data_IF_770392259414
#
_entry.id   IF_770392259414
#
_cell.length_a   1.000
_cell.length_b   1.000
_cell.length_c   1.000
_cell.angle_alpha   90.00
_cell.angle_beta   90.00
_cell.angle_gamma   90.00
#
_symmetry.space_group_name_H-M   'P 1'
#
loop_
_entity.id
_entity.type
_entity.pdbx_description
1 polymer ?
#
# COMPACT_ATOMS: atom_id res chain seq x y z
N UNK A 1 -119.69 10.97 11.31
CA UNK A 1 -118.32 10.95 12.13
C UNK A 1 -117.46 10.16 11.14
N UNK A 2 -116.17 10.39 10.79
CA UNK A 2 -115.08 9.64 10.12
C UNK A 2 -115.09 7.82 10.22
N UNK A 3 -115.28 7.14 8.82
CA UNK A 3 -114.90 5.69 8.43
C UNK A 3 -113.61 5.82 8.80
N UNK A 4 -112.85 4.92 9.36
CA UNK A 4 -111.75 4.65 9.30
C UNK A 4 -111.44 3.41 8.99
N UNK A 5 -110.93 3.67 7.12
CA UNK A 5 -110.64 2.40 6.26
C UNK A 5 -109.53 1.73 6.86
N UNK A 6 -109.79 0.50 7.45
CA UNK A 6 -108.31 -0.81 7.52
C UNK A 6 -107.84 -0.75 6.28
N UNK A 7 -106.32 -0.82 6.24
CA UNK A 7 -105.39 -0.83 5.27
C UNK A 7 -105.72 -2.27 4.17
N UNK A 8 -105.84 -1.63 3.32
CA UNK A 8 -106.43 -2.92 2.29
C UNK A 8 -104.85 -4.25 2.26
N UNK A 9 -105.28 -5.53 2.52
CA UNK A 9 -104.49 -6.54 2.52
C UNK A 9 -103.33 -6.43 1.37
N UNK A 10 -103.59 -6.09 0.47
CA UNK A 10 -102.12 -6.16 -0.56
C UNK A 10 -101.40 -5.14 -0.44
N UNK A 11 -102.07 -3.94 -0.26
CA UNK A 11 -101.08 -2.79 0.07
C UNK A 11 -100.18 -3.45 1.60
N UNK A 12 -99.96 -3.35 2.76
CA UNK A 12 -99.44 -4.37 3.55
C UNK A 12 -98.85 -5.15 2.71
N UNK A 13 -99.14 -6.31 2.14
CA UNK A 13 -97.66 -7.55 1.71
C UNK A 13 -97.00 -6.84 0.26
N UNK A 14 -97.38 -5.36 -0.53
CA UNK A 14 -96.55 -4.70 -0.81
C UNK A 14 -95.55 -4.27 0.27
N UNK A 15 -95.88 -3.39 1.14
CA UNK A 15 -94.91 -2.80 1.99
C UNK A 15 -93.45 -3.71 2.47
N UNK A 16 -94.33 -5.01 2.81
CA UNK A 16 -93.06 -6.54 3.70
C UNK A 16 -92.24 -6.66 2.38
N UNK A 17 -92.61 -6.60 1.18
CA UNK A 17 -92.07 -6.73 -0.05
C UNK A 17 -90.75 -5.46 -0.33
N UNK A 18 -90.74 -4.80 -0.21
CA UNK A 18 -89.87 -3.46 -0.01
C UNK A 18 -89.43 -3.64 1.36
N UNK A 19 -89.64 -3.47 1.97
CA UNK A 19 -88.97 -3.86 3.40
C UNK A 19 -87.91 -4.98 3.23
N UNK A 20 -88.48 -5.75 2.90
CA UNK A 20 -87.54 -7.07 2.56
C UNK A 20 -86.07 -7.17 1.88
N UNK A 21 -86.98 -6.27 0.42
CA UNK A 21 -86.20 -6.23 -0.48
C UNK A 21 -84.88 -4.63 0.09
N UNK A 22 -85.20 -3.40 0.50
CA UNK A 22 -84.57 -2.72 1.31
C UNK A 22 -83.07 -3.41 2.02
N UNK A 23 -83.96 -4.49 2.88
CA UNK A 23 -82.81 -5.54 4.25
C UNK A 23 -82.02 -5.87 3.21
N UNK A 24 -82.13 -6.62 2.23
CA UNK A 24 -81.71 -7.11 1.45
C UNK A 24 -80.11 -6.52 0.47
N UNK A 25 -80.79 -5.18 0.65
CA UNK A 25 -79.93 -4.00 -0.31
C UNK A 25 -78.69 -3.45 0.94
N UNK A 26 -79.28 -3.46 2.09
CA UNK A 26 -78.82 -3.04 3.74
C UNK A 26 -77.51 -4.28 3.90
N UNK A 27 -77.94 -5.24 3.55
CA UNK A 27 -76.59 -6.60 4.03
C UNK A 27 -75.50 -6.67 2.93
N UNK A 28 -76.05 -6.60 1.76
CA UNK A 28 -75.45 -6.96 0.65
C UNK A 28 -74.40 -5.21 0.72
N UNK A 29 -75.05 -3.94 1.04
CA UNK A 29 -74.01 -2.85 1.35
C UNK A 29 -73.09 -3.00 2.79
N UNK A 30 -73.56 -3.90 3.70
CA UNK A 30 -72.83 -4.31 5.07
C UNK A 30 -71.72 -4.96 4.27
N UNK A 31 -71.76 -6.18 3.71
CA UNK A 31 -70.80 -7.41 3.21
C UNK A 31 -69.83 -6.08 2.42
N UNK A 32 -70.12 -5.38 1.49
CA UNK A 32 -69.05 -4.15 0.62
C UNK A 32 -68.52 -3.53 1.54
N UNK A 33 -68.70 -2.86 2.67
CA UNK A 33 -68.35 -2.18 3.33
C UNK A 33 -66.71 -2.82 4.61
N UNK A 34 -67.12 -4.39 4.96
CA UNK A 34 -66.86 -5.19 5.28
C UNK A 34 -65.53 -5.31 5.03
N UNK A 35 -65.55 -6.05 3.21
CA UNK A 35 -64.53 -6.67 2.33
C UNK A 35 -63.67 -5.24 2.58
N UNK A 36 -64.10 -3.47 2.09
CA UNK A 36 -63.70 -2.46 2.21
C UNK A 36 -62.43 -2.51 3.17
N UNK A 37 -62.60 -2.61 4.09
CA UNK A 37 -62.52 -2.31 5.44
C UNK A 37 -61.05 -3.43 5.96
N UNK A 38 -61.23 -4.71 5.69
CA UNK A 38 -60.60 -5.87 5.49
C UNK A 38 -59.14 -5.59 4.67
N UNK A 39 -59.31 -5.18 2.85
CA UNK A 39 -58.95 -4.79 2.02
C UNK A 39 -57.46 -3.67 3.04
N UNK A 40 -58.22 -2.37 3.21
CA UNK A 40 -57.77 -0.89 3.90
C UNK A 40 -56.91 -1.59 5.51
N UNK A 41 -57.26 -2.73 6.05
CA UNK A 41 -56.37 -3.12 7.41
C UNK A 41 -55.38 -3.87 6.70
N UNK A 42 -55.26 -4.64 6.19
CA UNK A 42 -54.09 -5.23 4.66
C UNK A 42 -53.14 -4.67 4.41
N UNK A 43 -53.47 -3.18 3.61
CA UNK A 43 -52.73 -2.09 3.17
C UNK A 43 -52.14 -1.61 4.51
N UNK A 44 -52.76 -1.22 5.47
CA UNK A 44 -51.95 -0.56 6.47
C UNK A 44 -51.13 -1.64 7.13
N UNK A 45 -50.93 -3.00 7.31
CA UNK A 45 -50.35 -3.91 7.56
C UNK A 45 -49.51 -3.79 7.21
N UNK A 46 -49.35 -3.91 6.03
CA UNK A 46 -48.09 -3.74 4.69
C UNK A 46 -47.22 -2.64 5.12
N UNK A 47 -47.98 -1.83 4.98
CA UNK A 47 -47.13 -0.01 5.33
C UNK A 47 -46.72 -0.13 6.71
N UNK A 48 -47.26 -0.93 7.78
CA UNK A 48 -46.21 -0.48 8.93
C UNK A 48 -44.98 -1.55 8.99
N UNK A 49 -45.29 -2.96 8.48
CA UNK A 49 -44.08 -3.57 7.99
C UNK A 49 -43.01 -2.74 7.17
N UNK A 50 -43.50 -2.44 6.04
CA UNK A 50 -42.52 -1.26 5.31
C UNK A 50 -41.75 -0.28 5.98
N UNK A 51 -42.54 0.48 7.02
CA UNK A 51 -42.11 1.89 8.35
C UNK A 51 -41.08 0.96 9.09
N UNK A 52 -41.38 -0.10 9.11
CA UNK A 52 -40.17 -0.83 10.35
C UNK A 52 -39.12 -1.18 9.31
N UNK A 53 -39.20 -1.88 8.20
CA UNK A 53 -38.02 -2.10 7.29
C UNK A 53 -37.06 -0.73 7.20
N UNK A 54 -37.43 0.32 6.69
CA UNK A 54 -37.25 1.41 6.59
C UNK A 54 -36.51 2.10 8.12
N UNK A 55 -37.10 1.87 9.14
CA UNK A 55 -36.05 2.65 10.41
C UNK A 55 -35.01 1.76 10.94
N UNK A 56 -35.35 0.00 10.54
CA UNK A 56 -33.80 -0.52 10.70
C UNK A 56 -33.07 -0.70 9.54
N UNK A 57 -33.32 -0.10 8.48
CA UNK A 57 -32.00 0.64 7.07
C UNK A 57 -31.36 2.09 8.18
N UNK A 58 -32.43 3.11 8.09
CA UNK A 58 -31.75 4.07 9.05
C UNK A 58 -30.71 4.01 9.58
N UNK A 59 -31.20 3.23 10.73
CA UNK A 59 -30.29 2.92 12.00
C UNK A 59 -28.97 2.23 11.51
N UNK A 60 -29.11 1.25 10.55
CA UNK A 60 -27.78 0.84 9.86
C UNK A 60 -26.94 1.76 9.47
N UNK A 61 -27.33 2.64 8.30
CA UNK A 61 -26.88 3.67 7.68
C UNK A 61 -25.93 4.98 9.06
N UNK A 62 -27.10 4.87 10.32
CA UNK A 62 -26.67 5.94 10.95
C UNK A 62 -25.44 5.34 11.59
N UNK A 63 -25.43 4.09 12.10
CA UNK A 63 -24.25 3.36 12.38
C UNK A 63 -23.05 3.60 11.89
N UNK A 64 -23.44 3.51 10.37
CA UNK A 64 -22.47 3.00 9.63
C UNK A 64 -21.57 4.81 9.23
N UNK A 65 -22.46 6.11 9.33
CA UNK A 65 -22.04 6.91 9.27
C UNK A 65 -21.27 7.57 10.68
N UNK A 66 -21.38 7.15 11.70
CA UNK A 66 -20.60 7.28 12.82
C UNK A 66 -18.96 6.35 12.59
N UNK A 67 -18.88 5.27 12.16
CA UNK A 67 -17.58 4.64 11.83
C UNK A 67 -17.07 5.63 10.57
N UNK A 68 -18.15 6.08 9.56
CA UNK A 68 -16.82 6.75 9.06
C UNK A 68 -16.58 8.08 9.34
N UNK A 69 -17.09 8.43 10.64
CA UNK A 69 -16.99 9.67 10.84
C UNK A 69 -15.47 9.56 11.85
N UNK A 70 -15.29 8.46 12.30
CA UNK A 70 -14.42 8.25 13.44
C UNK A 70 -12.97 7.71 12.74
N UNK A 71 -13.04 6.80 11.15
CA UNK A 71 -12.21 6.86 10.02
C UNK A 71 -11.69 7.96 10.03
N UNK A 72 -12.92 9.55 9.33
CA UNK A 72 -12.11 10.78 8.75
C UNK A 72 -11.58 11.28 10.13
N UNK A 73 -11.72 11.10 11.67
CA UNK A 73 -10.82 12.21 12.28
C UNK A 73 -9.28 11.28 12.18
N UNK A 74 -9.16 10.08 12.26
CA UNK A 74 -8.24 9.20 12.34
C UNK A 74 -7.05 9.71 11.84
N UNK A 75 -7.95 9.94 10.18
CA UNK A 75 -6.89 10.22 8.78
C UNK A 75 -6.26 11.58 8.65
N UNK A 76 -7.19 12.54 9.45
CA UNK A 76 -7.22 13.89 9.81
C UNK A 76 -5.68 13.81 10.40
N UNK A 77 -5.98 13.52 11.86
CA UNK A 77 -5.01 13.71 13.07
C UNK A 77 -3.28 12.60 12.38
N UNK A 78 -3.64 11.67 11.67
CA UNK A 78 -2.44 10.77 11.07
C UNK A 78 -1.90 12.05 9.70
N UNK A 79 -2.77 12.69 9.26
CA UNK A 79 -1.90 13.68 8.57
C UNK A 79 -1.55 14.97 8.72
N UNK A 80 -2.02 15.89 9.45
CA UNK A 80 -1.66 16.24 10.67
C UNK A 80 0.07 16.13 11.19
N UNK A 81 0.15 14.91 11.60
CA UNK A 81 1.70 14.22 12.25
C UNK A 81 2.63 14.28 10.79
N UNK A 82 1.96 13.99 9.66
CA UNK A 82 2.65 13.82 8.22
C UNK A 82 3.21 15.23 7.90
N UNK A 83 2.55 16.32 7.84
CA UNK A 83 2.55 17.64 7.94
C UNK A 83 3.56 18.77 8.88
N UNK A 84 3.81 18.12 10.13
CA UNK A 84 4.65 18.30 11.03
C UNK A 84 5.71 18.10 10.65
N UNK A 85 6.23 16.61 9.80
CA UNK A 85 7.44 15.86 9.91
C UNK A 85 7.89 16.39 8.29
N UNK A 86 6.41 17.09 7.38
CA UNK A 86 7.40 17.54 6.40
C UNK A 86 7.75 19.04 6.83
N UNK A 87 7.86 19.62 7.61
CA UNK A 87 7.77 20.83 7.93
C UNK A 87 9.29 20.57 8.82
N UNK A 88 9.31 19.64 9.60
CA UNK A 88 10.96 19.99 9.93
C UNK A 88 11.82 19.17 9.10
N UNK A 89 11.72 18.64 8.07
CA UNK A 89 12.36 18.18 6.91
C UNK A 89 12.64 19.02 6.38
N UNK A 90 12.00 19.95 5.67
CA UNK A 90 12.15 21.48 5.02
C UNK A 90 13.11 22.12 5.97
N UNK A 91 12.70 22.23 7.06
CA UNK A 91 13.87 22.77 7.67
C UNK A 91 15.31 22.48 7.90
N UNK A 92 15.12 21.11 8.32
CA UNK A 92 16.98 20.32 7.91
C UNK A 92 17.49 20.35 6.53
N UNK A 93 16.57 20.13 5.85
CA UNK A 93 17.22 21.31 4.14
C UNK A 93 17.20 22.16 4.10
N UNK A 94 17.09 23.10 4.62
CA UNK A 94 17.21 24.36 4.63
C UNK A 94 18.57 24.58 5.45
N UNK A 95 18.70 23.97 6.66
CA UNK A 95 19.87 23.65 7.37
C UNK A 95 21.09 23.00 6.29
N UNK A 96 21.00 22.20 5.88
CA UNK A 96 21.94 21.41 5.04
C UNK A 96 22.51 22.72 4.09
N UNK A 97 21.55 23.24 3.58
CA UNK A 97 21.90 23.68 2.07
C UNK A 97 22.65 25.28 2.61
N UNK A 98 22.33 25.56 3.39
CA UNK A 98 23.09 26.85 4.38
C UNK A 98 24.74 25.99 4.48
N UNK A 99 24.56 25.06 4.99
CA UNK A 99 25.49 24.61 5.31
C UNK A 99 26.73 24.42 4.12
N UNK A 100 26.06 23.52 3.24
CA UNK A 100 27.01 24.04 1.89
C UNK A 100 27.11 24.84 0.96
N UNK A 101 26.51 25.77 1.61
CA UNK A 101 27.01 27.15 0.88
C UNK A 101 28.14 27.56 1.93
N UNK A 102 27.92 27.70 3.13
CA UNK A 102 28.95 28.24 3.68
C UNK A 102 30.32 27.44 3.67
N UNK A 103 30.49 25.99 3.30
CA UNK A 103 31.72 25.37 2.68
C UNK A 103 32.09 25.65 1.52
N UNK A 104 31.43 25.85 0.29
CA UNK A 104 31.51 26.34 -0.51
C UNK A 104 32.16 27.84 -1.30
N UNK A 105 31.46 28.74 0.45
CA UNK A 105 32.34 30.73 0.54
C UNK A 105 33.66 30.11 0.87
N UNK A 106 33.82 29.39 2.07
CA UNK A 106 34.93 29.22 2.21
C UNK A 106 36.27 28.51 1.73
N UNK A 107 35.57 27.35 0.68
CA UNK A 107 36.79 27.07 0.05
C UNK A 107 37.28 28.08 -1.06
N UNK A 108 36.44 28.64 -1.36
CA UNK A 108 36.56 30.02 -2.89
C UNK A 108 37.53 31.52 -1.71
N UNK A 109 37.16 31.36 -0.25
CA UNK A 109 38.02 32.40 0.39
C UNK A 109 39.59 31.67 0.61
N UNK A 110 39.19 30.51 0.71
CA UNK A 110 40.67 29.78 0.99
C UNK A 110 41.48 29.76 -0.06
N UNK A 111 40.98 29.50 -1.93
CA UNK A 111 41.64 29.22 -2.73
C UNK A 111 42.11 30.88 -3.11
N UNK A 112 41.66 31.91 -3.05
CA UNK A 112 41.97 33.02 -3.29
C UNK A 112 43.30 33.37 -2.28
N UNK A 113 43.02 33.11 -0.67
CA UNK A 113 43.93 33.12 -0.22
C UNK A 113 45.45 32.11 -0.22
N UNK A 114 44.90 31.64 -0.83
CA UNK A 114 45.98 29.90 -1.49
C UNK A 114 46.95 30.70 -3.02
N UNK A 115 45.85 31.42 -3.49
CA UNK A 115 46.61 31.97 -4.56
C UNK A 115 47.29 33.06 -4.61
N UNK A 116 46.82 34.12 -3.60
CA UNK A 116 47.64 35.20 -2.99
C UNK A 116 49.19 34.56 -2.44
N UNK A 117 49.24 33.54 -2.12
CA UNK A 117 50.69 32.73 -1.11
C UNK A 117 50.96 32.07 -2.30
N UNK A 118 50.53 31.38 -3.51
CA UNK A 118 51.29 30.98 -4.42
C UNK A 118 51.89 32.20 -5.47
N UNK A 119 51.13 32.83 -5.84
CA UNK A 119 51.43 34.24 -6.16
C UNK A 119 53.29 35.11 -5.75
N UNK A 120 53.03 35.05 -4.37
CA UNK A 120 53.88 35.18 -3.61
C UNK A 120 54.84 34.66 -3.65
N UNK A 121 54.81 33.53 -3.95
CA UNK A 121 55.65 32.45 -3.29
C UNK A 121 56.31 31.86 -4.80
N UNK A 122 55.85 32.19 -5.63
CA UNK A 122 56.23 31.68 -7.24
C UNK A 122 57.35 33.03 -7.75
N UNK A 123 57.47 34.38 -7.04
CA UNK A 123 58.45 34.69 -7.34
C UNK A 123 59.63 34.34 -6.09
N UNK A 124 59.61 32.90 -5.86
CA UNK A 124 61.08 32.84 -5.17
C UNK A 124 61.06 31.15 -5.89
N UNK A 125 61.08 30.69 -6.89
CA UNK A 125 61.88 29.95 -7.82
C UNK A 125 60.65 28.61 -7.92
N UNK A 126 61.04 28.12 -9.14
CA UNK A 126 60.09 27.20 -9.90
C UNK A 126 60.38 25.93 -9.37
N UNK A 127 59.56 25.02 -8.77
CA UNK A 127 60.30 23.16 -8.62
C UNK A 127 58.54 22.91 -9.06
N UNK A 128 58.40 22.01 -9.92
CA UNK A 128 57.27 21.05 -10.87
C UNK A 128 56.51 20.39 -9.99
N UNK A 129 55.07 20.65 -10.08
CA UNK A 129 54.37 19.30 -9.34
C UNK A 129 53.24 18.97 -10.28
N UNK A 130 52.81 17.95 -10.73
CA UNK A 130 52.21 17.16 -11.70
C UNK A 130 50.81 17.18 -10.62
N UNK A 131 49.62 17.54 -12.03
CA UNK A 131 48.39 17.21 -11.40
C UNK A 131 48.39 15.80 -11.62
N UNK A 132 47.68 14.75 -10.21
CA UNK A 132 47.34 13.71 -10.36
C UNK A 132 46.22 13.54 -11.04
N UNK A 133 45.42 12.97 -12.13
CA UNK A 133 44.90 12.43 -12.27
C UNK A 133 43.25 11.92 -11.74
N UNK A 134 42.07 12.73 -11.69
CA UNK A 134 40.49 12.73 -11.30
C UNK A 134 39.89 11.41 -12.39
N UNK A 135 40.78 10.07 -11.99
CA UNK A 135 40.02 9.21 -12.34
C UNK A 135 38.30 8.74 -11.17
N UNK A 136 37.52 8.92 -11.60
CA UNK A 136 36.32 8.61 -11.28
C UNK A 136 36.06 7.05 -10.74
N UNK A 137 36.82 6.54 -9.55
CA UNK A 137 36.78 5.86 -9.09
C UNK A 137 35.43 4.81 -9.55
N UNK A 138 35.06 3.71 -10.31
CA UNK A 138 34.00 2.97 -9.91
C UNK A 138 33.24 2.47 -9.02
N UNK A 139 31.97 2.40 -8.59
CA UNK A 139 31.30 1.98 -7.45
C UNK A 139 31.59 0.57 -7.32
N UNK A 140 32.68 -0.35 -8.45
CA UNK A 140 32.63 -1.56 -7.93
C UNK A 140 33.82 -1.83 -7.38
N UNK A 141 33.90 -2.81 -5.87
CA UNK A 141 34.90 -3.02 -5.28
C UNK A 141 34.83 -4.81 -4.78
N UNK A 142 36.03 -5.35 -5.05
CA UNK A 142 36.41 -6.42 -3.76
C UNK A 142 35.94 -6.35 -2.51
N UNK A 143 35.14 -7.44 -1.60
CA UNK A 143 34.90 -6.49 -0.42
C UNK A 143 34.80 -8.01 0.27
N UNK A 144 35.83 -8.18 0.98
CA UNK A 144 36.07 -9.64 1.84
C UNK A 144 34.91 -9.88 2.98
N UNK A 145 34.26 -11.06 2.69
CA UNK A 145 33.08 -11.58 2.56
C UNK A 145 32.37 -11.73 3.94
N UNK A 146 33.77 -11.52 5.27
CA UNK A 146 33.57 -11.15 6.53
C UNK A 146 32.98 -9.90 7.20
N UNK A 147 33.54 -9.04 6.16
CA UNK A 147 32.70 -7.71 6.45
C UNK A 147 31.38 -7.41 5.68
N UNK A 148 30.90 -8.02 5.03
CA UNK A 148 29.51 -8.36 4.34
C UNK A 148 28.40 -8.33 5.65
N UNK A 149 27.83 -7.41 6.22
CA UNK A 149 26.42 -7.70 6.77
C UNK A 149 25.13 -8.12 6.50
N UNK A 150 24.03 -8.75 7.02
CA UNK A 150 22.97 -9.12 6.93
C UNK A 150 21.91 -8.76 7.35
N UNK A 151 21.20 -8.09 7.61
CA UNK A 151 19.69 -7.64 7.73
C UNK A 151 18.65 -7.79 7.25
N UNK A 152 18.02 -9.25 7.17
CA UNK A 152 16.75 -9.80 6.40
C UNK A 152 15.86 -9.06 6.96
N UNK A 153 15.16 -8.70 7.61
CA UNK A 153 14.26 -8.32 7.82
C UNK A 153 14.09 -6.58 7.27
N UNK A 154 15.31 -6.29 7.36
CA UNK A 154 15.56 -4.48 6.69
C UNK A 154 15.87 -4.82 5.59
N UNK A 155 16.78 -5.88 4.96
CA UNK A 155 16.70 -5.62 3.24
C UNK A 155 16.45 -7.01 2.60
N UNK A 156 16.04 -7.91 2.97
CA UNK A 156 15.30 -9.18 2.39
C UNK A 156 14.51 -8.48 1.38
N UNK A 157 14.17 -8.64 0.04
CA UNK A 157 13.17 -8.60 -1.04
C UNK A 157 12.16 -9.97 -0.55
N UNK A 158 12.73 -11.15 -0.77
CA UNK A 158 11.78 -12.15 -0.55
C UNK A 158 11.74 -12.53 0.54
N UNK A 159 10.23 -12.92 0.80
CA UNK A 159 9.32 -13.21 2.00
C UNK A 159 10.19 -14.32 2.98
N UNK A 160 9.86 -15.26 2.41
CA UNK A 160 11.00 -16.38 2.69
C UNK A 160 12.06 -16.41 3.73
N UNK A 161 12.71 -15.35 2.68
CA UNK A 161 14.18 -15.76 3.16
C UNK A 161 14.23 -14.21 4.39
N UNK A 162 13.44 -13.17 4.67
CA UNK A 162 12.72 -12.69 5.69
C UNK A 162 12.95 -13.18 7.25
N UNK A 163 12.64 -14.66 6.83
CA UNK A 163 12.18 -15.33 7.84
C UNK A 163 14.15 -15.84 8.64
N UNK A 164 14.69 -16.04 7.27
CA UNK A 164 15.91 -16.71 7.76
C UNK A 164 16.73 -15.58 8.24
N UNK A 165 18.03 -15.79 9.40
CA UNK A 165 19.02 -15.32 9.80
C UNK A 165 19.92 -14.39 9.11
N UNK A 166 20.19 -15.28 7.82
CA UNK A 166 21.14 -14.71 6.61
C UNK A 166 20.65 -14.09 5.50
N UNK A 167 19.01 -14.75 4.74
CA UNK A 167 18.77 -14.33 3.91
C UNK A 167 18.50 -15.05 2.81
N UNK A 168 18.97 -16.21 3.26
CA UNK A 168 18.95 -17.31 2.22
C UNK A 168 17.90 -17.88 2.11
N UNK A 169 17.63 -18.38 0.46
CA UNK A 169 16.19 -19.21 0.01
C UNK A 169 16.60 -19.89 -0.57
N UNK A 170 17.81 -20.66 -0.13
CA UNK A 170 18.16 -22.05 -0.60
C UNK A 170 18.16 -22.08 -2.40
N UNK A 171 18.27 -20.92 -3.12
CA UNK A 171 18.63 -21.14 -4.61
C UNK A 171 19.50 -21.88 -5.26
N UNK A 172 20.44 -21.88 -4.63
CA UNK A 172 21.83 -22.16 -4.66
C UNK A 172 22.01 -23.64 -4.16
N UNK A 173 21.37 -24.49 -3.64
CA UNK A 173 21.36 -25.76 -2.91
C UNK A 173 21.94 -26.37 -4.01
N UNK A 174 23.15 -27.24 -3.38
CA UNK A 174 23.33 -28.49 -4.33
C UNK A 174 24.86 -27.51 -5.15
N UNK A 175 24.88 -26.51 -5.05
CA UNK A 175 26.27 -25.85 -5.62
C UNK A 175 27.80 -26.65 -4.36
N UNK A 176 27.79 -26.80 -5.12
CA UNK A 176 29.37 -27.63 -4.90
C UNK A 176 30.51 -26.36 -4.99
N UNK A 177 30.83 -25.88 -5.99
CA UNK A 177 31.91 -25.23 -6.71
C UNK A 177 31.55 -23.49 -7.05
N UNK A 178 32.09 -23.06 -6.93
CA UNK A 178 32.28 -21.44 -6.87
C UNK A 178 32.99 -21.20 -7.92
N UNK A 179 32.45 -20.42 -9.06
CA UNK A 179 32.76 -19.94 -9.94
C UNK A 179 32.62 -18.29 -10.25
N UNK A 180 33.60 -17.63 -10.17
CA UNK A 180 33.81 -16.01 -10.49
C UNK A 180 32.92 -15.86 -11.64
N UNK A 181 33.04 -16.38 -12.98
CA UNK A 181 32.56 -15.68 -13.37
C UNK A 181 30.50 -16.04 -13.67
N UNK A 182 30.52 -16.64 -12.59
CA UNK A 182 29.06 -17.16 -12.65
C UNK A 182 28.57 -16.17 -11.24
N UNK A 183 28.96 -16.30 -10.49
CA UNK A 183 28.71 -15.63 -9.19
C UNK A 183 28.01 -13.81 -9.39
N UNK A 184 28.32 -13.04 -10.43
CA UNK A 184 27.77 -12.41 -10.30
C UNK A 184 28.18 -10.92 -9.35
N UNK A 185 27.28 -10.10 -9.35
CA UNK A 185 27.48 -8.58 -8.30
C UNK A 185 26.89 -8.42 -7.65
N UNK A 186 27.25 -8.44 -6.15
CA UNK A 186 26.11 -8.14 -4.92
C UNK A 186 25.82 -6.52 -4.79
N UNK A 187 24.21 -6.30 -4.78
CA UNK A 187 24.90 -5.39 -4.09
C UNK A 187 24.83 -4.98 -2.83
N UNK A 188 25.73 -3.82 -2.35
CA UNK A 188 25.68 -3.27 -0.97
C UNK A 188 25.35 -1.73 -0.99
N UNK A 189 24.90 -1.30 0.57
CA UNK A 189 25.00 -0.47 0.85
C UNK A 189 25.19 -0.07 2.28
N UNK A 190 26.27 1.41 2.25
CA UNK A 190 27.22 1.72 3.67
C UNK A 190 26.26 2.57 4.36
N UNK A 191 25.62 1.67 5.51
CA UNK A 191 24.98 2.99 6.63
C UNK A 191 25.72 4.28 6.92
N UNK A 192 25.21 5.43 6.43
CA UNK A 192 26.22 6.52 6.54
C UNK A 192 26.18 6.67 8.38
N UNK A 193 24.92 5.91 9.46
CA UNK A 193 25.36 6.29 10.66
C UNK A 193 26.67 5.14 11.33
N UNK A 194 26.79 4.40 10.63
CA UNK A 194 27.84 3.39 11.43
C UNK A 194 28.88 2.68 10.97
N UNK A 195 29.03 3.13 9.30
CA UNK A 195 29.94 2.64 8.11
C UNK A 195 29.70 1.46 7.97
N UNK A 196 28.76 0.62 8.21
CA UNK A 196 28.79 -0.94 8.33
C UNK A 196 28.26 -1.39 6.49
N UNK A 197 28.51 -2.15 5.97
CA UNK A 197 28.35 -2.46 4.45
C UNK A 197 27.25 -3.88 4.62
N UNK A 198 26.39 -3.47 4.40
CA UNK A 198 25.11 -4.03 4.27
C UNK A 198 24.59 -4.80 2.82
N UNK A 199 24.43 -5.95 2.50
CA UNK A 199 23.95 -6.68 1.73
C UNK A 199 22.63 -6.28 1.18
N UNK A 200 21.64 -5.73 0.07
CA UNK A 200 20.40 -5.68 -0.32
C UNK A 200 20.38 -6.09 -1.25
N UNK A 201 21.28 -6.60 -2.40
CA UNK A 201 20.57 -7.93 -3.23
C UNK A 201 21.81 -8.81 -3.15
N UNK A 202 21.57 -10.00 -3.55
CA UNK A 202 22.36 -11.03 -3.45
C UNK A 202 23.28 -12.14 -2.05
N UNK A 203 21.51 -12.05 -1.22
CA UNK A 203 21.44 -13.26 0.02
C UNK A 203 22.35 -14.13 -0.25
N UNK A 204 21.34 -15.23 -1.21
CA UNK A 204 21.92 -16.44 -1.53
C UNK A 204 23.53 -16.64 -2.07
N UNK A 205 24.41 -15.60 -3.01
CA UNK A 205 25.35 -16.02 -2.90
C UNK A 205 26.37 -15.75 -1.90
N UNK A 206 25.71 -14.50 -1.10
CA UNK A 206 26.85 -14.03 0.20
C UNK A 206 27.03 -15.70 1.45
N UNK A 207 25.50 -16.01 1.24
CA UNK A 207 25.08 -17.21 1.72
C UNK A 207 26.34 -18.58 1.50
N UNK A 208 25.83 -18.82 0.24
CA UNK A 208 27.09 -19.86 -0.48
C UNK A 208 28.16 -19.49 -0.65
N UNK A 209 28.88 -18.06 -0.41
CA UNK A 209 30.11 -18.38 -0.99
C UNK A 209 30.76 -18.52 0.80
N UNK A 210 29.96 -17.54 1.91
CA UNK A 210 30.33 -18.06 3.34
C UNK A 210 30.45 -19.99 3.63
N UNK A 211 29.83 -20.55 2.70
CA UNK A 211 29.98 -22.07 3.13
C UNK A 211 30.47 -22.71 2.56
N UNK A 212 31.49 -22.29 1.29
CA UNK A 212 32.28 -22.30 0.42
C UNK A 212 33.77 -22.13 0.98
N UNK A 213 33.68 -20.84 1.60
CA UNK A 213 35.27 -20.27 2.27
C UNK A 213 35.53 -19.19 1.66
N UNK A 214 34.83 -18.99 0.21
CA UNK A 214 35.03 -17.72 -0.72
C UNK A 214 35.25 -16.33 0.38
N UNK A 215 36.98 -15.61 0.44
CA UNK A 215 37.38 -14.74 0.61
C UNK A 215 36.50 -13.24 0.23
N UNK A 216 36.87 -13.41 -0.74
CA UNK A 216 35.84 -12.05 -1.57
C UNK A 216 34.81 -11.86 -2.10
N UNK A 217 34.31 -10.56 -2.63
CA UNK A 217 33.05 -10.87 -3.47
C UNK A 217 32.93 -9.16 -4.18
N UNK A 218 32.71 -9.55 -5.62
CA UNK A 218 32.44 -8.51 -6.17
C UNK A 218 31.13 -7.60 -6.02
N UNK A 219 31.57 -6.25 -5.05
CA UNK A 219 30.13 -5.83 -4.57
C UNK A 219 30.25 -4.25 -5.44
N UNK A 220 28.87 -4.05 -5.63
CA UNK A 220 28.68 -2.73 -6.03
C UNK A 220 28.08 -2.03 -5.37
N UNK A 221 28.58 -1.14 -4.90
CA UNK A 221 27.73 -0.10 -4.04
C UNK A 221 27.06 0.79 -4.45
N UNK A 222 25.34 0.90 -3.67
CA UNK A 222 24.25 1.53 -3.96
C UNK A 222 24.33 2.95 -3.52
N UNK A 223 23.89 4.02 -4.45
CA UNK A 223 23.76 5.34 -4.02
C UNK A 223 22.40 5.41 -2.99
N UNK A 224 22.39 5.56 -1.71
CA UNK A 224 20.70 5.71 -0.84
C UNK A 224 21.24 6.68 0.26
N UNK A 225 20.32 7.40 0.79
CA UNK A 225 20.31 7.96 2.29
C UNK A 225 19.66 6.58 2.91
N UNK A 226 19.28 6.62 2.78
CA UNK A 226 18.45 5.64 3.74
C UNK A 226 18.16 4.25 3.65
N UNK A 227 17.99 3.52 4.97
CA UNK A 227 17.90 2.04 4.83
C UNK A 227 16.87 1.61 3.69
N UNK A 228 15.70 2.71 4.23
CA UNK A 228 14.17 2.30 3.05
C UNK A 228 14.69 2.08 1.61
N UNK A 229 15.16 3.31 1.05
CA UNK A 229 15.82 3.55 -0.15
C UNK A 229 16.75 2.53 -0.69
N UNK A 230 18.02 2.30 0.63
CA UNK A 230 18.42 0.85 0.33
C UNK A 230 18.05 -0.33 -0.15
N UNK A 231 17.14 -0.77 0.54
CA UNK A 231 15.84 -1.68 0.42
C UNK A 231 15.02 -1.76 -0.77
N UNK A 232 14.41 -0.29 -1.49
CA UNK A 232 13.74 0.21 -2.56
C UNK A 232 14.97 -0.22 -4.02
N UNK A 233 16.05 -0.12 -4.10
CA UNK A 233 16.92 -0.38 -4.94
C UNK A 233 17.38 -2.12 -5.03
N UNK A 234 17.50 -2.74 -3.54
CA UNK A 234 17.64 -3.89 -3.94
C UNK A 234 16.64 -4.37 -4.26
N UNK A 235 15.54 -4.23 -4.27
CA UNK A 235 14.13 -5.07 -4.54
C UNK A 235 13.52 -4.55 -5.73
N UNK A 236 14.05 -3.77 -6.32
CA UNK A 236 13.78 -3.22 -7.69
C UNK A 236 15.02 -3.93 -8.99
N UNK A 237 16.05 -4.46 -8.00
CA UNK A 237 17.47 -5.11 -8.75
C UNK A 237 16.92 -6.78 -9.09
N UNK A 238 15.92 -7.40 -7.92
CA UNK A 238 15.13 -8.23 -7.98
C UNK A 238 14.07 -8.55 -8.80
N UNK A 239 13.07 -7.73 -9.29
CA UNK A 239 12.23 -7.44 -10.19
C UNK A 239 12.72 -7.31 -11.77
N UNK A 240 13.65 -6.80 -12.09
CA UNK A 240 14.11 -6.64 -12.89
C UNK A 240 14.84 -7.61 -13.19
N UNK A 241 15.40 -8.56 -12.23
CA UNK A 241 16.50 -9.67 -13.04
C UNK A 241 15.33 -11.19 -12.83
N UNK A 242 14.08 -10.64 -12.87
CA UNK A 242 12.84 -11.72 -12.97
C UNK A 242 12.90 -12.71 -11.23
N UNK A 243 13.60 -12.40 -10.50
CA UNK A 243 13.68 -13.09 -9.19
C UNK A 243 12.45 -12.83 -8.20
N UNK A 244 12.40 -13.85 -7.39
CA UNK A 244 10.88 -14.05 -6.67
C UNK A 244 10.16 -14.10 -6.62
N UNK A 245 8.61 -14.15 -6.30
CA UNK A 245 7.51 -14.79 -6.58
C UNK A 245 6.39 -13.32 -6.65
N UNK A 246 5.28 -13.38 -7.30
CA UNK A 246 4.56 -12.08 -7.50
C UNK A 246 4.09 -11.65 -6.25
N UNK A 247 3.97 -12.80 -4.99
CA UNK A 247 3.39 -12.11 -3.50
C UNK A 247 4.60 -11.32 -3.19
N UNK A 248 5.97 -11.68 -3.35
CA UNK A 248 6.84 -10.89 -2.77
C UNK A 248 7.15 -9.60 -3.36
N UNK A 249 6.77 -9.21 -4.66
CA UNK A 249 6.90 -8.14 -5.59
C UNK A 249 5.38 -7.22 -4.77
N UNK A 250 4.23 -7.92 -4.34
CA UNK A 250 2.84 -7.24 -3.94
C UNK A 250 2.94 -6.49 -2.84
N UNK A 251 3.82 -7.36 -2.04
CA UNK A 251 4.15 -7.06 -0.82
C UNK A 251 4.91 -5.89 -0.73
N UNK A 252 6.56 -5.93 -1.54
CA UNK A 252 7.36 -4.66 -1.39
C UNK A 252 6.74 -3.52 -2.24
N UNK A 253 5.39 -3.69 -3.03
CA UNK A 253 4.29 -2.12 -3.80
C UNK A 253 4.12 -1.67 -2.26
N UNK A 254 3.05 -2.62 -1.95
CA UNK A 254 2.22 -2.08 -0.70
C UNK A 254 3.59 -1.85 0.51
N UNK A 255 4.54 -1.97 1.04
CA UNK A 255 5.33 -1.92 1.74
C UNK A 255 6.16 -0.39 1.76
N UNK A 256 5.78 -0.01 0.09
CA UNK A 256 6.42 1.20 0.15
C UNK A 256 5.92 2.37 -0.80
N UNK A 257 4.28 1.79 -0.91
CA UNK A 257 3.58 2.94 -1.79
C UNK A 257 4.21 2.59 -2.96
N UNK A 258 4.47 2.29 -3.69
CA UNK A 258 5.22 2.49 -4.89
C UNK A 258 4.37 2.23 -5.94
N UNK A 259 4.01 3.24 -7.22
CA UNK A 259 3.38 2.74 -8.12
C UNK A 259 4.07 2.26 -9.31
N UNK A 260 2.84 1.70 -10.51
CA UNK A 260 3.26 0.86 -11.56
C UNK A 260 4.25 2.00 -12.47
N UNK A 261 3.81 3.61 -11.99
CA UNK A 261 4.73 4.78 -12.52
C UNK A 261 6.02 4.71 -12.07
N UNK A 262 6.23 4.57 -11.18
CA UNK A 262 7.65 4.60 -10.85
C UNK A 262 8.22 3.57 -10.89
N UNK A 263 7.81 2.10 -11.38
CA UNK A 263 8.34 1.11 -11.33
C UNK A 263 9.13 1.36 -12.94
N UNK A 264 8.29 1.99 -14.15
CA UNK A 264 8.43 2.48 -15.41
C UNK A 264 9.63 3.54 -15.49
N UNK A 265 9.18 3.93 -14.08
CA UNK A 265 10.69 5.75 -14.55
C UNK A 265 11.81 4.92 -13.73
N UNK A 266 11.86 3.69 -13.41
CA UNK A 266 12.88 2.89 -12.87
C UNK A 266 13.56 2.05 -14.17
N UNK A 267 13.13 2.07 -15.54
CA UNK A 267 13.37 1.00 -16.53
C UNK A 267 12.89 -0.29 -15.86
N UNK A 268 11.62 -0.71 -14.95
CA UNK A 268 11.37 -1.68 -14.92
C UNK A 268 10.13 -1.66 -15.93
N UNK A 269 10.41 -2.69 -16.71
CA UNK A 269 9.45 -2.77 -17.98
C UNK A 269 8.40 -3.68 -17.44
N UNK A 270 6.85 -3.09 -17.48
CA UNK A 270 5.92 -3.66 -16.96
C UNK A 270 5.26 -5.22 -17.98
N UNK A 271 6.03 -5.33 -19.16
CA UNK A 271 6.53 -6.62 -20.10
C UNK A 271 6.70 -7.83 -19.25
N UNK A 272 7.46 -7.71 -18.23
CA UNK A 272 7.58 -8.79 -17.11
C UNK A 272 6.39 -8.92 -16.46
N UNK A 273 5.99 -10.25 -16.78
CA UNK A 273 5.00 -10.89 -16.08
C UNK A 273 5.15 -10.67 -14.31
N UNK A 274 5.82 -10.64 -13.99
CA UNK A 274 6.27 -10.87 -12.68
C UNK A 274 5.90 -9.81 -12.03
N UNK A 275 6.19 -8.90 -12.47
CA UNK A 275 5.77 -7.17 -11.95
C UNK A 275 4.47 -7.01 -12.34
N UNK A 276 3.67 -7.43 -13.31
CA UNK A 276 2.05 -7.05 -13.73
C UNK A 276 1.70 -8.03 -12.34
N UNK A 277 1.51 -9.26 -12.25
CA UNK A 277 0.76 -10.02 -11.32
C UNK A 277 1.12 -9.50 -9.78
N UNK A 278 2.59 -9.17 -9.40
CA UNK A 278 2.30 -8.72 -8.20
C UNK A 278 1.84 -7.04 -8.72
N UNK A 279 1.98 -6.74 -9.01
CA UNK A 279 1.03 -5.01 -9.25
C UNK A 279 -0.83 -5.43 -8.97
N UNK A 280 -1.39 -6.66 -9.53
CA UNK A 280 -2.32 -6.52 -9.50
C UNK A 280 -2.86 -7.45 -7.90
N UNK A 281 -1.71 -8.14 -7.90
CA UNK A 281 -1.82 -8.54 -6.38
C UNK A 281 -1.63 -7.92 -5.15
N UNK A 282 -1.06 -6.33 -5.19
CA UNK A 282 -0.81 -5.50 -4.42
C UNK A 282 -2.17 -4.62 -4.35
N UNK A 283 -2.99 -4.48 -5.42
CA UNK A 283 -4.24 -4.19 -5.10
C UNK A 283 -5.16 -4.86 -4.13
N UNK A 284 -5.50 -5.68 -3.90
CA UNK A 284 -6.10 -6.77 -2.87
C UNK A 284 -6.82 -5.79 -1.89
N UNK A 285 -7.89 -6.35 -1.23
CA UNK A 285 -8.21 -5.85 0.06
C UNK A 285 -7.15 -6.32 1.13
N UNK A 286 -6.87 -5.57 2.23
CA UNK A 286 -6.44 -5.71 3.19
C UNK A 286 -6.62 -6.75 4.00
N UNK A 287 -7.70 -7.81 4.07
CA UNK A 287 -8.01 -8.76 4.32
C UNK A 287 -7.63 -9.96 3.29
N UNK A 288 -7.94 -9.92 1.89
CA UNK A 288 -7.33 -10.92 0.67
C UNK A 288 -6.30 -10.71 1.08
N UNK A 289 -5.15 -9.89 0.99
CA UNK A 289 -3.46 -9.57 0.61
C UNK A 289 -3.42 -10.54 1.90
N UNK A 290 -4.27 -10.47 3.28
CA UNK A 290 -3.31 -11.16 4.79
C UNK A 290 -3.49 -12.46 4.50
N UNK A 291 -4.52 -13.28 3.71
CA UNK A 291 -5.30 -14.20 3.46
C UNK A 291 -4.10 -14.55 2.15
N UNK A 292 -3.74 -14.11 1.39
CA UNK A 292 -2.39 -14.55 0.33
C UNK A 292 -1.47 -14.47 0.86
N UNK A 293 -0.72 -13.82 1.62
CA UNK A 293 0.31 -13.48 2.60
C UNK A 293 0.62 -14.79 3.33
N UNK A 294 -0.60 -15.18 4.16
CA UNK A 294 -0.28 -16.68 5.28
C UNK A 294 -0.65 -18.14 3.93
N UNK A 295 -0.86 -17.78 2.93
CA UNK A 295 -1.15 -19.32 1.89
C UNK A 295 -2.62 -19.70 1.91
N UNK A 296 -3.26 -18.94 2.86
CA UNK A 296 -4.68 -19.63 2.71
C UNK A 296 -5.98 -18.76 1.40
N UNK A 297 -5.01 -18.21 0.70
CA UNK A 297 -5.60 -17.55 -0.55
C UNK A 297 -4.78 -18.10 -1.64
N UNK A 298 -5.08 -18.86 -2.69
CA UNK A 298 -4.26 -18.96 -4.16
C UNK A 298 -4.27 -17.53 -5.17
N UNK A 299 -2.79 -17.49 -5.27
CA UNK A 299 -2.61 -16.09 -6.71
C UNK A 299 -3.90 -16.70 -7.22
N UNK A 300 -3.95 -17.57 -8.55
CA UNK A 300 -5.39 -17.50 -8.80
C UNK A 300 -7.00 -17.28 -8.23
N UNK A 301 -6.64 -17.23 -7.11
CA UNK A 301 -8.35 -16.74 -6.31
C UNK A 301 -8.39 -15.03 -6.21
N UNK A 302 -6.91 -14.55 -6.40
CA UNK A 302 -6.88 -13.19 -5.70
C UNK A 302 -6.61 -11.86 -6.41
#
# INVERSE_FOLDING_TARGET
MICNAAPNKLETINRIEDVNSALKQIEAQKIDTGNSIHSKKSQVSSLLEEQQRLADEIARLEKTCNLLKEDIVTEENSLNVLKKDEGQMRAIASAYHNSERALVTFLKDWESLTDGLKSSLLNRHPLSFSQSDQTASSNVREIPTNFLKVEPKRFQFKILGSLTKDGNVGSLSGVKTWDTNLAGILLVWEDPKNSSIYVVNGHNRLAKARELGIKTLTCRFIQAGTAKEARSIGAIANIAEGQGTAIDVAKFLRDTNLSSLDLKAKGIGIRNSLARDGLALSKLSPNLFSKLINGNLAVSQG
#
